data_IF_453848172400
#
_entry.id   IF_453848172400
#
_cell.length_a   1.000
_cell.length_b   1.000
_cell.length_c   1.000
_cell.angle_alpha   90.00
_cell.angle_beta   90.00
_cell.angle_gamma   90.00
#
_symmetry.space_group_name_H-M   'P 1'
#
loop_
_entity.id
_entity.type
_entity.pdbx_description
1 polymer ?
#
# COMPACT_ATOMS: atom_id res chain seq x y z
N UNK A 1 -27.92 33.62 -2.87
CA UNK A 1 -27.42 33.22 -1.96
C UNK A 1 -26.46 32.53 -3.06
N UNK A 2 -24.90 32.58 -2.27
CA UNK A 2 -23.98 32.41 -2.99
C UNK A 2 -23.41 30.83 -2.42
N UNK A 3 -23.44 30.15 -3.23
CA UNK A 3 -23.04 28.59 -2.17
C UNK A 3 -21.53 28.72 -2.01
N UNK A 4 -20.88 28.87 -0.93
CA UNK A 4 -19.55 28.52 -0.62
C UNK A 4 -18.94 27.51 -0.80
N UNK A 5 -18.47 27.51 -2.60
CA UNK A 5 -17.85 26.32 -3.07
C UNK A 5 -16.86 26.13 -2.58
N UNK A 6 -16.65 25.53 -1.43
CA UNK A 6 -15.13 25.13 -0.41
C UNK A 6 -14.23 24.77 -1.51
N UNK A 7 -12.83 25.59 -1.36
CA UNK A 7 -12.03 25.29 -2.09
C UNK A 7 -11.46 24.14 -1.74
N UNK A 8 -10.87 23.29 -3.20
CA UNK A 8 -10.44 21.90 -2.96
C UNK A 8 -9.14 22.24 -2.88
N UNK A 9 -8.50 21.63 -1.54
CA UNK A 9 -7.06 21.53 -1.68
C UNK A 9 -6.31 20.67 -2.35
N UNK A 10 -6.87 19.75 -2.74
CA UNK A 10 -6.47 18.78 -2.99
C UNK A 10 -7.50 17.27 -4.13
N UNK A 11 -7.18 17.42 -5.22
CA UNK A 11 -7.80 16.90 -6.40
C UNK A 11 -7.05 15.26 -6.10
N UNK A 12 -8.46 14.26 -6.21
CA UNK A 12 -7.86 12.91 -6.49
C UNK A 12 -7.61 13.13 -7.70
N UNK A 13 -6.91 12.02 -7.97
CA UNK A 13 -6.15 11.55 -9.15
C UNK A 13 -7.02 10.53 -10.02
N UNK A 14 -7.01 11.24 -11.27
CA UNK A 14 -7.95 10.63 -11.55
C UNK A 14 -8.00 9.00 -12.21
N UNK A 15 -6.38 8.47 -12.22
CA UNK A 15 -6.52 7.27 -12.24
C UNK A 15 -6.40 6.33 -11.09
N UNK A 16 -7.45 6.62 -10.34
CA UNK A 16 -7.07 5.74 -9.33
C UNK A 16 -8.28 4.37 -9.27
N UNK A 17 -8.14 3.44 -8.78
CA UNK A 17 -7.09 3.85 -7.70
C UNK A 17 -5.17 3.15 -8.27
N UNK A 18 -4.22 3.42 -7.65
CA UNK A 18 -2.97 3.43 -8.12
C UNK A 18 -3.03 2.00 -7.79
N UNK A 19 -2.98 1.12 -7.09
CA UNK A 19 -2.98 -0.10 -6.63
C UNK A 19 -3.84 -0.68 -7.16
N UNK A 20 -4.23 -2.31 -7.17
CA UNK A 20 -5.03 -3.14 -7.05
C UNK A 20 -4.68 -4.57 -6.77
N UNK A 21 -5.64 -5.36 -6.15
CA UNK A 21 -5.02 -6.71 -6.04
C UNK A 21 -4.44 -7.88 -7.49
N UNK A 22 -5.01 -6.94 -8.58
CA UNK A 22 -4.11 -7.77 -9.54
C UNK A 22 -3.11 -7.22 -9.86
N UNK A 23 -2.67 -5.79 -9.92
CA UNK A 23 -0.73 -6.16 -9.11
C UNK A 23 0.16 -6.82 -8.97
N UNK A 24 -0.45 -7.81 -8.13
CA UNK A 24 0.08 -8.61 -7.14
C UNK A 24 0.39 -9.89 -8.20
N UNK A 25 1.76 -10.40 -8.13
CA UNK A 25 2.26 -11.60 -8.97
C UNK A 25 1.70 -13.01 -7.84
N UNK A 26 0.95 -12.87 -6.88
CA UNK A 26 0.37 -13.63 -5.96
C UNK A 26 -0.65 -13.46 -5.76
N UNK A 27 -1.83 -14.57 -5.19
CA UNK A 27 -2.97 -14.31 -5.02
C UNK A 27 -2.99 -13.06 -3.71
N UNK A 28 -3.89 -12.22 -3.90
CA UNK A 28 -3.92 -11.28 -2.63
C UNK A 28 -5.89 -11.06 -2.40
N UNK A 29 -6.31 -10.91 -1.43
CA UNK A 29 -7.57 -10.96 -1.26
C UNK A 29 -7.76 -9.28 -1.33
N UNK A 30 -7.22 -8.08 -0.62
CA UNK A 30 -7.57 -6.45 -0.98
C UNK A 30 -5.70 -6.39 -0.84
N UNK A 31 -5.27 -5.02 -1.10
CA UNK A 31 -4.54 -3.97 -1.20
C UNK A 31 -4.98 -2.73 -0.55
N UNK A 32 -4.19 -2.47 0.58
CA UNK A 32 -4.57 -0.98 1.13
C UNK A 32 -3.63 -0.68 2.01
N UNK A 33 -3.70 0.53 3.15
CA UNK A 33 -2.72 0.90 4.12
C UNK A 33 -2.02 0.85 3.73
N UNK A 34 -1.18 1.57 2.22
CA UNK A 34 0.37 1.47 2.73
C UNK A 34 1.08 2.57 3.53
N UNK A 35 2.01 2.20 4.16
CA UNK A 35 2.42 3.24 4.43
C UNK A 35 4.18 3.79 3.16
N UNK A 36 4.01 5.11 3.19
CA UNK A 36 4.49 5.92 2.11
C UNK A 36 6.07 6.45 2.46
N UNK A 37 6.82 6.64 1.44
CA UNK A 37 8.16 7.23 1.48
C UNK A 37 8.88 7.51 0.26
N UNK A 38 9.63 8.51 0.14
CA UNK A 38 10.89 8.70 -1.19
C UNK A 38 12.18 7.96 -0.35
N UNK A 39 12.69 7.26 -1.60
CA UNK A 39 13.32 6.10 -1.39
C UNK A 39 14.33 6.15 -2.19
N UNK A 40 15.64 6.74 -2.46
CA UNK A 40 17.11 6.87 -3.72
C UNK A 40 15.91 7.01 -5.04
N UNK A 41 15.52 8.25 -4.66
CA UNK A 41 14.70 9.25 -5.57
C UNK A 41 12.93 8.40 -6.14
N UNK A 42 12.89 7.68 -5.61
CA UNK A 42 11.48 6.42 -5.79
C UNK A 42 10.65 6.47 -4.99
N UNK A 43 9.45 6.76 -5.49
CA UNK A 43 8.55 6.63 -4.70
C UNK A 43 8.21 5.14 -3.76
N UNK A 44 8.35 5.06 -2.73
CA UNK A 44 7.86 3.14 -2.61
C UNK A 44 6.70 3.57 -1.56
N UNK A 45 6.23 2.22 -1.68
CA UNK A 45 4.90 2.40 -0.99
C UNK A 45 5.21 0.83 -0.31
N UNK A 46 5.05 0.45 1.15
CA UNK A 46 4.91 -0.72 1.80
C UNK A 46 3.71 -0.77 2.06
N UNK A 47 3.04 -1.52 1.18
CA UNK A 47 1.39 -2.35 1.10
C UNK A 47 1.37 -3.42 2.19
N UNK A 48 0.02 -3.16 2.68
CA UNK A 48 -0.58 -3.93 3.44
C UNK A 48 -1.25 -5.23 2.62
N UNK A 49 -0.92 -6.03 2.54
CA UNK A 49 -1.75 -7.08 1.34
C UNK A 49 -2.53 -8.22 2.49
N UNK A 50 -4.11 -8.08 2.25
CA UNK A 50 -4.57 -9.28 2.85
C UNK A 50 -4.34 -10.62 1.79
N UNK A 51 -4.21 -11.30 2.36
CA UNK A 51 -4.39 -12.72 1.90
C UNK A 51 -5.40 -13.22 1.81
N UNK A 52 -5.75 -14.77 0.96
CA UNK A 52 -7.39 -15.08 0.71
C UNK A 52 -7.59 -15.92 2.15
N UNK A 53 -7.27 -16.17 2.94
CA UNK A 53 -7.05 -16.50 4.11
C UNK A 53 -7.62 -15.25 5.51
N UNK A 54 -7.48 -14.04 4.78
CA UNK A 54 -7.77 -12.80 6.05
C UNK A 54 -6.23 -12.37 6.68
N UNK A 55 -5.71 -13.22 6.82
CA UNK A 55 -3.98 -12.53 7.47
C UNK A 55 -3.25 -11.38 6.20
N UNK A 56 -2.63 -10.29 7.03
CA UNK A 56 -1.94 -9.66 6.21
C UNK A 56 -0.39 -9.65 6.60
N UNK A 57 0.20 -9.16 5.70
CA UNK A 57 1.58 -9.32 4.79
C UNK A 57 1.99 -7.88 4.41
N UNK A 58 2.99 -7.44 5.05
CA UNK A 58 3.91 -6.38 4.23
C UNK A 58 4.83 -6.22 2.44
N UNK A 59 3.97 -5.60 1.57
CA UNK A 59 4.73 -6.08 0.27
C UNK A 59 5.30 -4.69 -0.16
N UNK A 60 6.44 -4.27 -0.77
CA UNK A 60 6.80 -3.35 -1.67
C UNK A 60 6.57 -2.89 -2.57
N UNK A 61 6.07 -1.73 -3.03
CA UNK A 61 5.66 -1.24 -4.51
C UNK A 61 6.12 0.07 -4.51
N UNK A 62 7.00 0.01 -6.02
CA UNK A 62 8.26 0.95 -6.19
C UNK A 62 7.42 1.77 -7.54
N UNK A 63 7.69 2.95 -7.47
CA UNK A 63 7.09 4.01 -8.56
C UNK A 63 7.95 5.38 -8.80
N UNK A 64 8.34 5.48 -10.06
CA UNK A 64 9.01 6.91 -9.96
C UNK A 64 8.32 8.26 -9.68
N UNK A 65 7.11 8.16 -10.45
CA UNK A 65 6.18 9.27 -10.26
C UNK A 65 5.36 9.34 -8.45
N UNK A 66 5.18 7.97 -8.05
CA UNK A 66 4.21 7.59 -6.71
C UNK A 66 2.64 7.59 -7.45
N UNK A 67 2.65 7.35 -8.82
CA UNK A 67 1.28 7.39 -9.17
C UNK A 67 0.47 6.32 -10.38
N UNK A 68 2.06 6.14 -11.50
CA UNK A 68 1.75 4.98 -12.28
C UNK A 68 2.88 4.04 -12.32
N UNK A 69 2.53 3.34 -13.23
CA UNK A 69 3.83 2.07 -13.72
C UNK A 69 4.59 1.64 -12.24
N UNK A 70 3.81 1.03 -11.50
CA UNK A 70 4.21 0.85 -10.09
C UNK A 70 4.84 -0.99 -10.38
N UNK A 71 6.09 -0.71 -9.52
CA UNK A 71 6.68 -2.51 -9.87
C UNK A 71 6.28 -2.66 -8.25
N UNK A 72 5.74 -4.13 -8.29
CA UNK A 72 5.18 -4.70 -6.84
C UNK A 72 6.25 -6.01 -7.00
N UNK A 73 7.04 -6.40 -5.75
CA UNK A 73 7.92 -6.74 -5.10
C UNK A 73 7.56 -8.61 -5.11
N UNK A 74 7.95 -9.68 -5.50
CA UNK A 74 7.36 -10.81 -6.51
C UNK A 74 6.94 -11.81 -4.76
N UNK A 75 7.80 -11.28 -3.67
CA UNK A 75 7.65 -11.65 -2.42
C UNK A 75 6.92 -10.69 -1.39
N UNK A 76 6.27 -11.36 -0.26
CA UNK A 76 6.53 -10.46 0.86
C UNK A 76 8.25 -9.49 1.02
N UNK A 77 8.10 -8.15 1.36
CA UNK A 77 9.25 -8.15 2.47
C UNK A 77 9.53 -7.86 4.21
N UNK A 78 7.78 -8.52 4.35
CA UNK A 78 7.27 -8.92 5.75
C UNK A 78 6.05 -9.66 5.79
N UNK A 79 6.51 -10.77 6.14
CA UNK A 79 5.70 -11.82 7.02
C UNK A 79 5.32 -12.00 8.38
N UNK A 80 4.08 -12.45 8.98
CA UNK A 80 4.25 -12.82 10.17
C UNK A 80 4.74 -13.65 10.52
N UNK A 81 5.32 -13.74 11.82
CA UNK A 81 5.87 -14.95 12.27
C UNK A 81 5.09 -15.97 13.21
N UNK A 82 4.56 -17.65 13.63
CA UNK A 82 3.60 -17.97 13.46
C UNK A 82 4.30 -18.22 15.20
N UNK A 83 5.23 -17.81 15.81
CA UNK A 83 5.21 -18.50 17.17
C UNK A 83 5.64 -17.02 17.88
N UNK A 84 5.29 -15.70 17.07
CA UNK A 84 5.40 -14.22 17.95
C UNK A 84 3.97 -14.04 18.35
N UNK A 85 3.62 -14.17 19.50
CA UNK A 85 2.33 -13.61 19.90
C UNK A 85 1.48 -12.04 19.40
N UNK A 86 2.28 -11.46 19.08
CA UNK A 86 2.16 -9.82 18.48
C UNK A 86 1.95 -10.23 16.78
N UNK A 87 2.17 -11.12 15.81
CA UNK A 87 2.21 -11.29 14.49
C UNK A 87 1.21 -12.42 14.41
N UNK A 88 0.69 -12.97 15.02
CA UNK A 88 -0.05 -14.06 15.02
C UNK A 88 -1.41 -13.88 14.06
N UNK A 89 -1.64 -12.90 14.06
CA UNK A 89 -2.89 -12.21 13.57
C UNK A 89 -2.41 -11.97 11.88
N UNK A 90 -1.40 -11.12 11.50
CA UNK A 90 -0.67 -10.60 10.36
C UNK A 90 0.25 -9.46 10.75
N UNK A 91 0.79 -8.76 9.94
CA UNK A 91 1.31 -7.60 9.79
C UNK A 91 0.70 -6.34 9.16
N UNK A 92 0.27 -5.53 9.82
CA UNK A 92 -0.66 -4.23 9.68
C UNK A 92 -0.28 -2.90 9.87
N UNK A 93 -1.00 -1.96 8.46
CA UNK A 93 -0.87 -0.84 8.88
C UNK A 93 0.03 -0.17 8.57
N UNK A 94 1.27 -0.89 8.01
CA UNK A 94 2.68 0.24 8.03
C UNK A 94 2.96 1.88 8.36
N UNK A 95 4.11 2.21 9.20
CA UNK A 95 4.11 3.61 9.19
C UNK A 95 5.67 3.51 8.63
N UNK A 96 5.84 4.70 8.14
CA UNK A 96 7.40 4.96 7.57
C UNK A 96 7.48 6.27 8.31
N UNK A 97 8.68 6.38 9.77
CA UNK A 97 9.80 7.63 9.30
C UNK A 97 11.14 7.62 9.53
N UNK A 98 11.50 8.95 8.87
CA UNK A 98 12.65 8.93 8.80
C UNK A 98 13.31 10.05 10.15
#
# INVERSE_FOLDING_TARGET
MALNRGVSLFRRYEGNPILTPRNWPYPANSVFNPGAAQVDGETLLLVRVEDMRGFSHLTVARSWDGRTNWVVDPEPALEPEPNIREEQWGLEDPRIVF
#
